data_IF_018554512915
#
_entry.id   IF_018554512915
#
_cell.length_a   1.000
_cell.length_b   1.000
_cell.length_c   1.000
_cell.angle_alpha   90.00
_cell.angle_beta   90.00
_cell.angle_gamma   90.00
#
_symmetry.space_group_name_H-M   'P 1'
#
loop_
_entity.id
_entity.type
_entity.pdbx_description
1 polymer ?
#
# COMPACT_ATOMS: atom_id res chain seq x y z
N UNK A 1 14.71 -26.06 -5.44
CA UNK A 1 13.77 -25.41 -5.00
C UNK A 1 11.81 -25.07 -5.28
N UNK A 2 11.04 -25.75 -4.77
CA UNK A 2 10.05 -25.71 -4.88
C UNK A 2 9.00 -24.82 -5.26
N UNK A 3 8.47 -24.47 -6.19
CA UNK A 3 7.15 -23.60 -6.17
C UNK A 3 6.43 -22.91 -4.90
N UNK A 4 6.15 -24.10 -3.93
CA UNK A 4 5.95 -23.49 -2.71
C UNK A 4 6.54 -22.78 -1.72
N UNK A 5 8.18 -23.54 -2.12
CA UNK A 5 9.20 -22.76 -1.21
C UNK A 5 9.63 -21.32 -1.75
N UNK A 6 9.08 -21.29 -3.15
CA UNK A 6 9.41 -19.75 -3.45
C UNK A 6 8.43 -18.90 -2.93
N UNK A 7 7.25 -19.17 -3.22
CA UNK A 7 5.94 -18.51 -2.72
C UNK A 7 6.24 -18.39 -1.08
N UNK A 8 6.36 -18.84 0.15
CA UNK A 8 7.01 -19.04 1.33
C UNK A 8 7.89 -18.30 1.87
N UNK A 9 8.95 -17.92 0.77
CA UNK A 9 10.13 -16.85 0.91
C UNK A 9 9.75 -15.33 0.54
N UNK A 10 8.72 -15.54 -0.37
CA UNK A 10 8.10 -14.43 -1.07
C UNK A 10 7.08 -13.59 0.28
N UNK A 11 6.20 -14.47 0.99
CA UNK A 11 5.28 -14.36 1.91
C UNK A 11 6.55 -13.62 3.38
N UNK A 12 7.10 -14.34 3.55
CA UNK A 12 8.12 -13.51 4.58
C UNK A 12 8.90 -12.65 4.03
N UNK A 13 9.46 -12.27 2.85
CA UNK A 13 10.11 -10.99 2.57
C UNK A 13 9.09 -10.21 2.81
N UNK A 14 7.94 -10.00 1.88
CA UNK A 14 6.67 -9.40 2.12
C UNK A 14 6.47 -8.70 3.35
N UNK A 15 6.59 -9.84 4.84
CA UNK A 15 6.14 -9.13 5.87
C UNK A 15 7.59 -8.82 6.57
N UNK A 16 8.47 -8.80 6.54
CA UNK A 16 9.57 -8.75 6.84
C UNK A 16 9.53 -6.99 6.20
N UNK A 17 9.28 -6.84 4.75
CA UNK A 17 9.31 -5.46 4.20
C UNK A 17 8.15 -4.10 5.17
N UNK A 18 7.19 -5.26 5.24
CA UNK A 18 5.72 -4.31 5.55
C UNK A 18 6.47 -4.01 7.36
N UNK A 19 7.09 -4.55 8.33
CA UNK A 19 7.58 -4.65 9.56
C UNK A 19 8.88 -3.16 9.65
N UNK A 20 9.63 -3.44 8.48
CA UNK A 20 10.75 -2.01 8.21
C UNK A 20 9.66 -0.61 7.52
N UNK A 21 8.74 -1.00 6.89
CA UNK A 21 7.80 0.35 6.42
C UNK A 21 7.71 0.85 7.67
N UNK A 22 6.90 0.10 8.66
CA UNK A 22 6.28 0.44 9.74
C UNK A 22 7.50 0.99 10.82
N UNK A 23 8.41 0.43 10.83
CA UNK A 23 9.28 1.07 12.16
C UNK A 23 10.26 2.52 11.19
N UNK A 24 10.22 2.24 9.96
CA UNK A 24 10.78 3.87 9.47
C UNK A 24 9.96 5.08 9.35
N UNK A 25 8.67 4.74 9.24
CA UNK A 25 7.89 5.48 9.56
C UNK A 25 7.58 6.48 7.98
N UNK A 26 7.73 5.69 6.76
CA UNK A 26 7.97 5.86 5.34
C UNK A 26 6.29 6.39 4.52
N UNK A 27 6.55 7.67 4.36
CA UNK A 27 5.21 8.88 4.17
C UNK A 27 5.50 8.60 2.61
N UNK A 28 4.44 8.84 2.13
CA UNK A 28 4.10 8.61 0.36
C UNK A 28 3.27 9.71 0.14
N UNK A 29 4.39 10.34 -1.11
CA UNK A 29 3.58 12.24 -1.24
C UNK A 29 2.68 11.64 -2.14
N UNK A 30 1.79 12.66 -2.88
CA UNK A 30 0.58 12.45 -3.74
C UNK A 30 1.08 11.95 -4.59
N UNK A 31 2.23 12.12 -5.40
CA UNK A 31 2.86 11.64 -6.44
C UNK A 31 2.80 10.45 -6.78
N UNK A 32 3.98 9.99 -5.42
CA UNK A 32 4.05 8.66 -5.09
C UNK A 32 2.93 7.64 -4.82
N UNK A 33 1.43 8.05 -4.70
CA UNK A 33 0.54 7.73 -4.55
C UNK A 33 0.19 7.26 -6.15
N UNK A 34 0.16 7.77 -6.84
CA UNK A 34 -0.71 8.30 -7.98
C UNK A 34 0.25 7.10 -8.78
N UNK A 35 1.67 7.14 -8.88
CA UNK A 35 2.39 6.61 -9.77
C UNK A 35 2.23 4.96 -8.94
N UNK A 36 2.37 4.57 -7.78
CA UNK A 36 1.73 3.16 -7.03
C UNK A 36 0.41 2.32 -7.58
N UNK A 37 -0.21 3.34 -7.83
CA UNK A 37 -1.92 3.01 -8.40
C UNK A 37 -1.85 3.10 -9.61
N UNK A 38 -1.05 3.73 -10.35
CA UNK A 38 -1.21 3.77 -11.98
C UNK A 38 -2.20 4.89 -12.15
N UNK A 39 -2.92 5.69 -11.47
CA UNK A 39 -4.01 6.76 -11.78
C UNK A 39 -3.41 8.51 -12.23
N UNK A 40 -4.35 8.76 -12.37
CA UNK A 40 -4.00 10.51 -12.66
C UNK A 40 -4.18 11.02 -11.18
N UNK A 41 -4.05 12.49 -11.32
CA UNK A 41 -3.78 13.29 -10.06
C UNK A 41 -4.90 13.57 -9.33
N UNK A 42 -6.36 13.58 -11.04
CA UNK A 42 -8.14 13.96 -10.67
C UNK A 42 -8.12 12.32 -10.46
N UNK A 43 -8.08 11.69 -10.93
CA UNK A 43 -8.68 10.48 -10.35
C UNK A 43 -8.34 10.22 -8.62
N UNK A 44 -7.07 10.49 -7.88
CA UNK A 44 -6.54 10.36 -6.32
C UNK A 44 -7.44 11.18 -5.65
N UNK A 45 -7.89 12.49 -6.48
CA UNK A 45 -9.00 13.60 -5.39
C UNK A 45 -10.17 12.42 -5.55
N UNK A 46 -10.39 11.49 -6.10
CA UNK A 46 -12.00 11.28 -6.38
C UNK A 46 -11.45 9.85 -5.20
N UNK A 47 -10.77 9.09 -5.58
CA UNK A 47 -10.75 8.37 -4.64
C UNK A 47 -10.52 8.27 -3.14
N UNK A 48 -9.52 9.26 -2.95
CA UNK A 48 -9.32 9.87 -1.23
C UNK A 48 -10.64 10.35 -0.73
N UNK A 49 -11.54 10.00 -1.20
CA UNK A 49 -13.48 10.71 -1.05
C UNK A 49 -14.45 8.91 -0.76
N UNK A 50 -13.39 7.70 -1.24
CA UNK A 50 -14.31 6.74 -1.44
C UNK A 50 -13.79 5.91 -0.11
N UNK A 51 -15.10 5.27 0.33
CA UNK A 51 -15.00 4.39 1.75
C UNK A 51 -13.97 3.40 1.72
N UNK A 52 -13.18 2.92 2.76
CA UNK A 52 -11.97 2.20 2.72
C UNK A 52 -10.77 2.68 2.11
N UNK A 53 -11.01 3.95 1.39
CA UNK A 53 -9.47 4.35 0.71
C UNK A 53 -8.47 4.86 2.45
N UNK A 54 -7.45 4.65 2.24
CA UNK A 54 -6.14 5.27 3.46
C UNK A 54 -6.57 6.61 3.03
N UNK A 55 -6.61 7.50 3.97
CA UNK A 55 -6.62 8.69 3.98
C UNK A 55 -5.66 9.30 4.50
N UNK A 56 -4.80 10.68 4.02
CA UNK A 56 -3.44 11.40 3.67
C UNK A 56 -3.95 12.11 5.27
N UNK A 57 -2.41 12.19 6.25
CA UNK A 57 -2.63 13.07 7.15
C UNK A 57 -2.76 14.21 6.83
N UNK A 58 -2.99 15.65 7.78
CA UNK A 58 -2.82 16.90 7.49
C UNK A 58 -2.05 17.20 6.64
N UNK A 59 -0.42 16.95 6.45
CA UNK A 59 0.45 17.18 5.06
C UNK A 59 -0.11 16.97 3.80
N UNK A 60 -1.40 15.60 3.73
CA UNK A 60 -1.48 15.46 2.57
C UNK A 60 -0.44 14.07 1.95
N UNK A 61 0.28 13.42 3.23
CA UNK A 61 0.97 12.34 2.63
C UNK A 61 0.38 10.92 3.63
N UNK A 62 0.76 9.92 3.24
CA UNK A 62 0.61 8.30 3.68
C UNK A 62 0.95 7.97 3.91
N UNK A 63 0.88 7.11 5.04
CA UNK A 63 2.19 5.99 5.73
C UNK A 63 2.15 5.19 5.04
N UNK A 64 3.50 4.48 4.02
CA UNK A 64 3.60 3.45 3.54
C UNK A 64 2.74 2.45 4.31
N UNK A 65 2.90 2.58 5.25
CA UNK A 65 2.70 1.07 6.04
C UNK A 65 0.55 0.73 5.99
N UNK A 66 -0.01 2.01 6.30
CA UNK A 66 -1.29 1.72 5.92
C UNK A 66 -1.97 1.84 4.64
N UNK A 67 -0.96 2.07 3.76
CA UNK A 67 -1.56 1.79 1.80
C UNK A 67 -0.94 0.64 1.58
N UNK A 68 -0.15 -0.23 2.46
CA UNK A 68 0.57 -1.98 1.90
C UNK A 68 -0.77 -2.74 2.95
N UNK A 69 -1.08 -2.14 3.88
CA UNK A 69 -2.42 -3.28 4.32
C UNK A 69 -3.62 -2.81 4.06
N UNK A 70 -3.83 -1.70 3.28
CA UNK A 70 -5.11 -1.76 2.57
C UNK A 70 -4.88 -2.64 1.40
N UNK A 71 -4.02 -1.97 0.93
CA UNK A 71 -3.76 -3.19 -0.39
C UNK A 71 -4.02 -4.64 -0.51
N UNK A 72 -3.55 -5.16 0.61
CA UNK A 72 -3.61 -6.60 1.18
C UNK A 72 -5.21 -6.71 1.66
N UNK A 73 -5.90 -5.81 2.53
CA UNK A 73 -6.81 -5.77 2.46
C UNK A 73 -8.01 -6.08 0.96
N UNK A 74 -7.71 -5.04 0.30
CA UNK A 74 -8.41 -4.83 -1.04
C UNK A 74 -8.35 -5.93 -2.02
N UNK A 75 -7.04 -6.89 -1.87
CA UNK A 75 -7.07 -8.09 -2.93
C UNK A 75 -7.61 -9.37 -2.53
N UNK A 76 -8.12 -9.72 -1.23
CA UNK A 76 -8.58 -10.38 -0.15
C UNK A 76 -10.22 -9.99 -0.97
N UNK A 77 -10.71 -8.68 -0.78
CA UNK A 77 -12.58 -8.70 -1.58
C UNK A 77 -12.79 -8.93 -3.14
N UNK A 78 -11.57 -9.07 -3.68
CA UNK A 78 -11.56 -9.18 -4.98
C UNK A 78 -11.66 -10.75 -5.52
N UNK A 79 -11.39 -11.83 -4.31
CA UNK A 79 -11.23 -13.30 -4.69
C UNK A 79 -12.69 -14.67 -4.70
#
# INVERSE_FOLDING_TARGET
MTNAEIIQRLELLTDAINALTQAMGVRLTRAQMCERLKISRNTMTKRVKEPGFPLPDKHGFWFLADVMQWERNSSKGRS
#
